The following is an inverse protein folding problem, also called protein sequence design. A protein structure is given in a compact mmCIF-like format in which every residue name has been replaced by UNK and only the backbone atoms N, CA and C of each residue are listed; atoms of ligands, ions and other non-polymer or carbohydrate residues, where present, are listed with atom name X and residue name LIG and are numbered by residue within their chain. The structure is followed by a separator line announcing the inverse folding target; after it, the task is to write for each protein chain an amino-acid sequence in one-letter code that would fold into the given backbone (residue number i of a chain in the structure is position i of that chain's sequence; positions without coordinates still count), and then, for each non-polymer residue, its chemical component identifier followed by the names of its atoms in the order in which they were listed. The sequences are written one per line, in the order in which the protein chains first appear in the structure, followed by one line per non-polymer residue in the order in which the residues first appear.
data_IF_703674966473
#
_entry.id   IF_703674966473
#
_cell.length_a   1.000
_cell.length_b   1.000
_cell.length_c   1.000
_cell.angle_alpha   90.00
_cell.angle_beta   90.00
_cell.angle_gamma   90.00
#
_symmetry.space_group_name_H-M   'P 1'
#
loop_
_entity.id
_entity.type
_entity.pdbx_description
1 polymer ?
#
# COMPACT_ATOMS: atom_id res chain seq x y z
N UNK A 1 54.18 -0.16 -91.24
CA UNK A 1 53.26 -1.20 -91.30
C UNK A 1 53.86 -1.78 -90.03
N UNK A 2 55.05 -2.45 -89.73
CA UNK A 2 55.62 -3.00 -88.11
C UNK A 2 55.37 -2.39 -87.16
N UNK A 3 56.03 -1.20 -86.96
CA UNK A 3 55.61 -0.27 -85.78
C UNK A 3 54.29 -0.12 -84.99
N UNK A 4 53.63 0.28 -86.56
CA UNK A 4 52.05 0.22 -85.85
C UNK A 4 51.32 -0.81 -85.31
N UNK A 5 51.75 -2.52 -85.64
CA UNK A 5 51.68 -3.74 -85.38
C UNK A 5 51.79 -3.85 -84.02
N UNK A 6 53.30 -3.58 -83.58
CA UNK A 6 53.94 -3.96 -82.18
C UNK A 6 53.10 -2.63 -81.22
N UNK A 7 52.96 -1.70 -81.59
CA UNK A 7 52.11 -0.78 -80.52
C UNK A 7 50.82 -1.27 -80.39
N UNK A 8 50.11 -1.75 -81.46
CA UNK A 8 48.60 -2.54 -80.76
C UNK A 8 49.09 -3.68 -80.63
N UNK A 9 49.73 -4.78 -80.39
CA UNK A 9 50.13 -6.06 -79.72
C UNK A 9 50.25 -5.50 -77.92
N UNK A 10 51.38 -4.82 -78.16
CA UNK A 10 51.51 -4.51 -76.80
C UNK A 10 50.58 -3.95 -75.94
N UNK A 11 50.15 -2.64 -76.75
CA UNK A 11 48.84 -2.14 -75.98
C UNK A 11 47.76 -3.12 -75.63
N UNK A 12 47.20 -4.14 -76.73
CA UNK A 12 46.51 -5.54 -76.00
C UNK A 12 47.17 -6.01 -75.25
N UNK A 13 48.03 -6.49 -74.76
CA UNK A 13 48.64 -7.39 -74.03
C UNK A 13 48.88 -6.78 -72.59
N UNK A 14 48.88 -5.33 -73.01
CA UNK A 14 49.20 -4.39 -71.74
C UNK A 14 47.61 -4.24 -71.21
N UNK A 15 46.73 -4.10 -72.11
CA UNK A 15 45.24 -4.40 -71.45
C UNK A 15 44.97 -5.28 -70.77
N UNK A 16 44.88 -6.85 -71.43
CA UNK A 16 44.68 -7.74 -70.66
C UNK A 16 45.75 -8.26 -69.54
N UNK A 17 46.31 -7.58 -69.17
CA UNK A 17 47.16 -7.92 -68.34
C UNK A 17 46.53 -6.53 -66.77
N UNK A 18 45.67 -5.42 -67.26
CA UNK A 18 45.13 -4.71 -66.33
C UNK A 18 43.50 -4.74 -66.25
N UNK A 19 42.78 -5.70 -67.08
CA UNK A 19 41.22 -6.35 -66.84
C UNK A 19 41.48 -6.61 -65.45
N UNK A 20 42.31 -7.73 -65.22
CA UNK A 20 42.16 -8.76 -64.39
C UNK A 20 42.19 -7.96 -62.60
N UNK A 21 43.10 -7.06 -62.57
CA UNK A 21 43.02 -6.34 -61.32
C UNK A 21 42.27 -4.85 -61.39
N UNK A 22 41.48 -4.92 -62.24
CA UNK A 22 40.52 -3.62 -62.45
C UNK A 22 38.89 -4.56 -62.05
N UNK A 23 38.74 -5.39 -62.53
CA UNK A 23 37.92 -6.10 -62.65
C UNK A 23 37.96 -6.97 -60.60
N UNK A 24 38.92 -7.38 -60.42
CA UNK A 24 38.98 -8.14 -58.89
C UNK A 24 38.42 -6.99 -58.07
N UNK A 25 38.87 -5.47 -57.86
CA UNK A 25 39.11 -4.55 -57.13
C UNK A 25 37.59 -4.28 -57.32
N UNK A 26 36.70 -4.29 -58.40
CA UNK A 26 35.61 -3.72 -58.72
C UNK A 26 34.31 -5.03 -57.84
N UNK A 27 35.23 -5.86 -58.06
CA UNK A 27 34.53 -7.33 -57.28
C UNK A 27 34.57 -7.18 -56.20
N UNK A 28 35.70 -7.08 -55.32
CA UNK A 28 35.61 -6.54 -53.86
C UNK A 28 35.51 -5.75 -52.97
N UNK A 29 35.18 -4.20 -54.01
CA UNK A 29 34.28 -2.99 -53.42
C UNK A 29 33.07 -3.88 -53.56
N UNK A 30 32.70 -4.25 -54.57
CA UNK A 30 31.12 -5.04 -54.55
C UNK A 30 30.63 -5.69 -53.54
N UNK A 31 31.55 -6.59 -53.15
CA UNK A 31 31.57 -7.84 -52.08
C UNK A 31 30.99 -6.44 -50.71
N UNK A 32 32.18 -5.67 -50.40
CA UNK A 32 32.17 -5.12 -49.32
C UNK A 32 31.13 -4.00 -49.05
N UNK A 33 30.56 -3.29 -49.98
CA UNK A 33 29.25 -2.67 -49.99
C UNK A 33 28.41 -3.44 -49.63
N UNK A 34 28.02 -4.84 -50.55
CA UNK A 34 27.28 -5.86 -50.35
C UNK A 34 27.24 -6.01 -48.65
N UNK A 35 28.25 -6.32 -48.09
CA UNK A 35 28.20 -6.97 -46.37
C UNK A 35 28.13 -5.49 -45.40
N UNK A 36 28.31 -4.27 -46.07
CA UNK A 36 28.34 -3.40 -45.36
C UNK A 36 26.30 -3.15 -45.05
N UNK A 37 25.96 -3.25 -46.48
CA UNK A 37 24.13 -3.44 -46.64
C UNK A 37 23.64 -4.11 -45.84
N UNK A 38 23.92 -5.70 -45.69
CA UNK A 38 23.67 -6.80 -45.12
C UNK A 38 23.94 -6.42 -43.29
N UNK A 39 24.93 -6.01 -43.21
CA UNK A 39 25.07 -5.53 -41.25
C UNK A 39 24.22 -4.16 -41.28
N UNK A 40 24.36 -3.45 -41.62
CA UNK A 40 23.13 -2.26 -42.09
C UNK A 40 21.95 -2.57 -41.76
N UNK A 41 21.29 -4.14 -42.43
CA UNK A 41 19.96 -4.34 -42.17
C UNK A 41 19.94 -5.33 -40.97
N UNK A 42 20.89 -6.09 -40.29
CA UNK A 42 21.01 -7.04 -39.55
C UNK A 42 20.68 -6.22 -38.07
N UNK A 43 21.59 -5.15 -38.22
CA UNK A 43 21.78 -4.01 -37.13
C UNK A 43 20.62 -3.26 -37.09
N UNK A 44 19.87 -2.85 -37.88
CA UNK A 44 18.35 -2.13 -37.83
C UNK A 44 17.16 -3.44 -37.51
N UNK A 45 17.44 -4.42 -37.91
CA UNK A 45 16.50 -5.77 -37.83
C UNK A 45 16.35 -5.88 -35.73
N UNK A 46 17.77 -6.06 -35.46
CA UNK A 46 18.18 -6.09 -34.40
C UNK A 46 17.52 -4.94 -33.46
N UNK A 47 18.08 -3.73 -33.70
CA UNK A 47 16.88 -2.47 -33.59
C UNK A 47 15.89 -2.52 -33.19
N UNK A 48 14.97 -2.68 -33.90
CA UNK A 48 13.46 -3.11 -33.80
C UNK A 48 13.09 -4.26 -33.23
N UNK A 49 13.95 -5.42 -32.97
CA UNK A 49 13.75 -6.46 -32.14
C UNK A 49 13.91 -5.55 -30.40
N UNK A 50 14.58 -5.09 -29.95
CA UNK A 50 14.99 -4.60 -28.89
C UNK A 50 14.13 -3.57 -28.49
N UNK A 51 13.62 -2.63 -29.29
CA UNK A 51 12.95 -1.53 -29.14
C UNK A 51 11.51 -2.23 -28.68
N UNK A 52 11.26 -3.06 -29.45
CA UNK A 52 9.27 -3.59 -29.46
C UNK A 52 9.55 -4.66 -27.78
N UNK A 53 10.72 -5.06 -28.01
CA UNK A 53 10.87 -5.88 -26.41
C UNK A 53 10.85 -5.23 -25.33
N UNK A 54 11.62 -3.81 -25.61
CA UNK A 54 11.29 -2.82 -24.28
C UNK A 54 10.14 -1.95 -24.46
N UNK A 55 9.19 -1.89 -25.61
CA UNK A 55 7.76 -1.55 -25.30
C UNK A 55 6.56 -2.53 -24.54
N UNK A 56 7.23 -3.44 -25.38
CA UNK A 56 5.98 -4.75 -24.26
C UNK A 56 6.38 -4.87 -23.39
N UNK A 57 7.73 -4.97 -22.73
CA UNK A 57 8.36 -5.18 -21.64
C UNK A 57 7.66 -3.96 -20.29
N UNK A 58 7.69 -2.95 -20.65
CA UNK A 58 7.24 -1.36 -20.29
C UNK A 58 5.36 -1.72 -20.25
N UNK A 59 4.72 -2.17 -20.70
CA UNK A 59 3.39 -2.03 -21.47
C UNK A 59 2.47 -3.46 -19.90
N UNK A 60 3.87 -4.79 -19.86
CA UNK A 60 3.57 -5.71 -18.95
C UNK A 60 3.66 -5.39 -17.99
N UNK A 61 4.40 -4.62 -17.60
CA UNK A 61 4.83 -3.51 -16.19
C UNK A 61 3.87 -2.62 -15.51
N UNK A 62 3.27 -2.05 -16.90
CA UNK A 62 2.12 -0.96 -16.51
C UNK A 62 0.85 -1.75 -16.36
N UNK A 63 0.87 -2.67 -17.06
CA UNK A 63 -0.79 -3.85 -16.92
C UNK A 63 -0.50 -4.68 -15.71
N UNK A 64 0.32 -4.89 -15.03
CA UNK A 64 0.80 -5.60 -13.23
C UNK A 64 0.62 -4.91 -12.81
N UNK A 65 1.11 -3.81 -12.63
CA UNK A 65 0.74 -2.26 -11.93
C UNK A 65 -1.12 -1.81 -11.80
N UNK A 66 -1.57 -1.90 -13.03
CA UNK A 66 -3.14 -1.90 -12.39
C UNK A 66 -3.80 -2.83 -12.19
N UNK A 67 -3.47 -4.54 -12.64
CA UNK A 67 -3.74 -5.80 -11.57
C UNK A 67 -3.76 -5.58 -10.23
N UNK A 68 -2.21 -5.00 -9.51
CA UNK A 68 -1.90 -5.04 -8.48
C UNK A 68 -2.84 -3.74 -7.79
N UNK A 69 -2.88 -2.73 -8.21
CA UNK A 69 -3.47 -1.54 -7.57
C UNK A 69 -5.10 -1.91 -7.41
N UNK A 70 -5.31 -2.72 -8.36
CA UNK A 70 -6.98 -3.04 -8.13
C UNK A 70 -7.32 -4.42 -7.28
N UNK A 71 -6.35 -4.87 -6.72
CA UNK A 71 -6.16 -6.08 -5.48
C UNK A 71 -6.18 -5.40 -4.37
N UNK A 72 -5.52 -4.64 -4.55
CA UNK A 72 -5.27 -3.60 -3.19
C UNK A 72 -6.35 -2.68 -2.83
N UNK A 73 -6.65 -2.69 -3.63
CA UNK A 73 -7.96 -1.34 -3.78
C UNK A 73 -9.37 -2.74 -2.99
N UNK A 74 -9.39 -3.97 -3.61
CA UNK A 74 -9.90 -4.66 -3.11
C UNK A 74 -9.61 -5.87 -1.38
N UNK A 75 -8.38 -5.29 -0.98
CA UNK A 75 -7.65 -5.43 0.64
C UNK A 75 -8.34 -4.39 1.08
N UNK A 76 -8.37 -3.49 0.61
CA UNK A 76 -8.75 -2.12 1.74
C UNK A 76 -9.97 -1.96 1.88
N UNK A 77 -10.80 -2.36 1.10
CA UNK A 77 -12.74 -2.89 1.25
C UNK A 77 -12.73 -3.83 2.58
N UNK A 78 -11.54 -5.23 2.22
CA UNK A 78 -11.99 -6.22 3.29
C UNK A 78 -11.86 -5.21 4.95
N UNK A 79 -10.82 -4.63 4.58
CA UNK A 79 -9.90 -3.66 5.73
C UNK A 79 -11.35 -2.59 6.54
N UNK A 80 -11.36 -2.04 5.38
CA UNK A 80 -13.11 -0.95 5.95
C UNK A 80 -13.85 -1.95 6.46
N UNK A 81 -14.64 -3.15 5.90
CA UNK A 81 -15.77 -3.77 6.51
C UNK A 81 -15.11 -4.78 7.80
N UNK A 82 -14.14 -4.71 8.19
CA UNK A 82 -13.76 -5.32 9.42
C UNK A 82 -13.98 -4.20 10.38
N UNK A 83 -13.54 -2.99 10.16
CA UNK A 83 -13.42 -1.80 10.99
C UNK A 83 -14.88 -1.85 11.37
N UNK A 84 -15.84 -1.51 10.42
CA UNK A 84 -17.37 -1.27 10.55
C UNK A 84 -17.80 -2.52 11.44
N UNK A 85 -17.47 -3.57 11.41
CA UNK A 85 -18.08 -4.86 12.17
C UNK A 85 -17.37 -4.55 13.68
N UNK A 86 -16.23 -4.23 13.57
CA UNK A 86 -15.18 -4.94 15.00
C UNK A 86 -14.59 -3.33 15.22
N UNK A 87 -15.09 -2.27 15.32
CA UNK A 87 -14.29 -0.97 15.42
C UNK A 87 -13.47 -1.09 16.62
N UNK A 88 -13.53 -1.84 17.50
CA UNK A 88 -12.83 -2.29 18.87
C UNK A 88 -11.30 -3.32 18.70
N UNK A 89 -11.25 -4.04 17.12
CA UNK A 89 -10.49 -5.09 17.25
C UNK A 89 -9.77 -4.80 16.16
N UNK A 90 -8.27 -5.28 16.33
CA UNK A 90 -7.18 -5.05 15.30
C UNK A 90 -7.88 -5.50 13.99
N UNK A 91 -7.76 -4.55 12.28
CA UNK A 91 -7.93 -5.25 11.59
C UNK A 91 -6.35 -5.79 10.76
N UNK A 92 -6.22 -6.87 10.35
CA UNK A 92 -5.10 -7.42 9.51
C UNK A 92 -5.08 -6.37 8.17
N UNK A 93 -3.86 -5.30 8.05
CA UNK A 93 -3.97 -5.05 6.75
C UNK A 93 -3.00 -5.72 6.06
N UNK A 94 -3.75 -6.02 5.14
CA UNK A 94 -3.61 -6.76 4.07
C UNK A 94 -2.45 -5.73 2.86
N UNK A 95 -1.20 -5.81 2.70
CA UNK A 95 -0.62 -5.11 1.28
C UNK A 95 0.20 -5.98 0.46
N UNK A 96 0.06 -5.40 -0.97
CA UNK A 96 1.15 -5.93 -2.15
C UNK A 96 2.40 -4.98 -1.47
N UNK A 97 3.61 -5.92 -2.09
CA UNK A 97 5.14 -5.13 -1.79
C UNK A 97 4.80 -3.62 -2.45
N UNK A 98 5.76 -2.57 -2.50
CA UNK A 98 5.94 -1.40 -2.74
C UNK A 98 6.88 -1.82 -4.22
N UNK A 99 7.66 -2.49 -4.11
CA UNK A 99 9.20 -2.56 -4.56
C UNK A 99 8.87 -2.80 -6.21
N UNK A 100 7.78 -3.26 -7.00
CA UNK A 100 7.07 -3.14 -8.06
C UNK A 100 6.71 -2.00 -9.04
N UNK A 101 6.34 -1.11 -8.01
CA UNK A 101 6.39 0.29 -8.73
C UNK A 101 7.80 1.30 -8.62
N UNK A 102 8.50 0.68 -7.62
CA UNK A 102 10.20 1.79 -7.90
C UNK A 102 10.60 1.13 -8.76
N UNK A 103 10.28 -0.25 -9.44
CA UNK A 103 11.02 -0.95 -10.87
C UNK A 103 10.57 -0.34 -12.05
N UNK A 104 8.81 -0.19 -11.69
CA UNK A 104 8.33 0.47 -12.61
C UNK A 104 8.75 2.38 -13.13
N UNK A 105 8.94 2.47 -11.81
CA UNK A 105 9.20 3.96 -11.91
C UNK A 105 10.81 4.52 -12.51
N UNK A 106 11.71 3.58 -12.17
CA UNK A 106 13.21 3.71 -12.86
C UNK A 106 12.74 3.62 -14.23
N UNK A 107 12.10 2.62 -14.60
CA UNK A 107 11.74 1.85 -16.25
C UNK A 107 11.23 2.88 -17.38
N UNK A 108 10.75 4.06 -16.10
CA UNK A 108 9.89 5.22 -16.72
C UNK A 108 10.49 6.41 -17.17
N UNK A 109 11.56 6.33 -16.05
CA UNK A 109 12.91 7.10 -15.94
C UNK A 109 13.81 6.90 -16.70
N UNK A 110 13.91 6.07 -17.84
CA UNK A 110 14.63 5.69 -18.49
C UNK A 110 14.52 5.96 -19.66
N UNK A 111 15.61 6.95 -21.02
CA UNK A 111 15.67 7.60 -21.75
C UNK A 111 15.32 6.29 -22.83
N UNK A 112 15.58 5.03 -22.65
CA UNK A 112 15.39 4.17 -23.88
C UNK A 112 14.50 3.79 -23.92
N UNK A 113 13.64 3.38 -22.75
CA UNK A 113 12.40 3.44 -22.76
C UNK A 113 11.36 4.06 -22.95
N UNK A 114 11.62 5.20 -22.87
CA UNK A 114 10.76 6.21 -23.83
C UNK A 114 10.78 6.22 -25.28
N UNK A 115 12.04 6.45 -25.66
CA UNK A 115 12.90 6.79 -26.92
C UNK A 115 11.83 5.03 -28.02
N UNK A 116 12.02 3.83 -26.94
CA UNK A 116 11.06 2.74 -27.21
C UNK A 116 9.71 2.53 -27.80
N UNK A 117 9.48 3.34 -26.38
CA UNK A 117 7.80 3.62 -26.37
C UNK A 117 7.13 4.34 -27.70
N UNK A 118 8.21 5.89 -27.79
CA UNK A 118 7.67 6.85 -29.43
C UNK A 118 7.75 6.39 -29.98
N UNK A 119 8.76 5.04 -30.97
CA UNK A 119 8.97 4.47 -31.33
C UNK A 119 8.03 3.67 -32.05
N UNK A 120 7.01 2.66 -31.24
CA UNK A 120 6.22 1.97 -31.34
C UNK A 120 4.72 2.58 -31.19
N UNK A 121 4.66 3.77 -30.29
CA UNK A 121 3.10 4.08 -30.77
C UNK A 121 3.38 5.54 -31.46
N UNK A 122 4.28 5.33 -32.97
CA UNK A 122 4.55 6.73 -34.15
C UNK A 122 2.98 6.77 -34.26
N UNK A 123 2.14 5.75 -34.51
CA UNK A 123 0.74 6.31 -35.07
C UNK A 123 -0.49 7.33 -34.35
N UNK A 124 0.30 7.52 -33.17
CA UNK A 124 -0.61 8.81 -32.23
C UNK A 124 0.44 9.95 -32.60
N UNK A 125 -0.06 10.97 -32.48
CA UNK A 125 0.63 12.82 -32.50
C UNK A 125 1.64 12.67 -31.62
N UNK A 126 2.83 13.16 -31.41
CA UNK A 126 3.74 13.41 -31.21
C UNK A 126 3.40 14.03 -29.16
N UNK A 127 3.10 15.05 -29.57
CA UNK A 127 2.78 15.77 -28.42
C UNK A 127 1.76 14.92 -27.64
N UNK A 128 0.88 14.35 -27.82
CA UNK A 128 0.17 13.16 -27.21
C UNK A 128 0.57 11.90 -26.86
N UNK A 129 1.41 11.48 -27.21
CA UNK A 129 2.67 10.73 -27.05
C UNK A 129 2.99 11.15 -25.93
N UNK A 130 3.92 11.71 -25.88
CA UNK A 130 4.81 12.50 -25.11
C UNK A 130 3.99 12.40 -23.63
N UNK A 131 3.11 13.40 -23.74
CA UNK A 131 1.88 13.58 -22.66
C UNK A 131 1.42 12.15 -22.16
N UNK A 132 0.83 11.32 -22.88
CA UNK A 132 0.61 9.81 -22.26
C UNK A 132 1.46 9.05 -21.68
N UNK A 133 2.74 9.59 -22.15
CA UNK A 133 4.22 9.19 -21.73
C UNK A 133 4.40 9.25 -19.68
N UNK A 134 4.00 10.63 -19.89
CA UNK A 134 4.12 11.44 -18.64
C UNK A 134 3.42 11.24 -17.65
N UNK A 135 2.15 11.54 -18.14
CA UNK A 135 0.66 11.01 -17.20
C UNK A 135 0.62 9.39 -17.01
N UNK A 136 1.23 8.48 -17.50
CA UNK A 136 1.29 7.49 -16.84
C UNK A 136 2.69 7.30 -15.83
N UNK A 137 3.69 8.04 -16.02
CA UNK A 137 4.45 7.92 -14.52
C UNK A 137 4.03 8.88 -13.57
N UNK A 138 3.33 9.89 -14.11
CA UNK A 138 2.90 10.64 -12.67
C UNK A 138 1.77 9.42 -12.16
N UNK A 139 0.38 9.18 -12.71
CA UNK A 139 -0.09 7.83 -11.91
C UNK A 139 1.16 6.97 -11.63
N UNK A 140 2.03 6.45 -11.65
CA UNK A 140 2.88 5.43 -10.87
C UNK A 140 3.38 6.32 -9.96
N UNK A 141 3.78 7.29 -9.65
CA UNK A 141 4.09 8.27 -8.19
C UNK A 141 3.47 7.97 -7.62
N UNK A 142 1.92 8.66 -7.75
CA UNK A 142 1.01 8.72 -6.94
C UNK A 142 0.49 7.73 -6.43
N UNK A 143 0.73 6.10 -7.25
CA UNK A 143 0.39 5.02 -6.61
C UNK A 143 1.57 4.28 -5.71
N UNK A 144 3.43 4.78 -6.09
CA UNK A 144 3.80 4.65 -4.73
C UNK A 144 3.57 5.62 -3.69
N UNK A 145 3.21 7.32 -3.95
CA UNK A 145 2.60 8.03 -2.46
C UNK A 145 1.52 7.10 -1.82
N UNK A 146 0.65 6.37 -2.60
CA UNK A 146 -0.70 6.05 -1.80
C UNK A 146 -0.13 4.59 -1.06
N UNK A 147 0.53 3.67 -1.56
CA UNK A 147 0.59 2.59 -0.95
C UNK A 147 2.28 2.95 0.67
N UNK A 148 2.63 3.66 0.05
CA UNK A 148 3.73 4.55 1.06
C UNK A 148 3.03 5.18 2.20
N UNK A 149 1.79 5.77 1.63
CA UNK A 149 0.91 6.09 3.28
C UNK A 149 0.11 4.91 4.04
N UNK A 150 0.01 3.98 2.93
CA UNK A 150 -0.98 3.06 3.71
C UNK A 150 -0.17 2.00 4.60
N UNK A 151 1.12 1.96 4.11
CA UNK A 151 2.16 1.70 4.95
C UNK A 151 2.46 1.77 6.49
N UNK A 152 2.70 3.49 6.19
CA UNK A 152 2.58 4.46 7.48
C UNK A 152 1.55 3.89 8.74
N UNK A 153 0.07 3.78 8.20
CA UNK A 153 -0.70 3.70 9.00
C UNK A 153 -1.00 2.51 9.21
N UNK A 154 -0.07 1.39 8.99
CA UNK A 154 0.03 0.02 9.55
C UNK A 154 0.82 0.10 10.54
N UNK A 155 2.38 0.57 10.45
CA UNK A 155 3.11 0.59 11.45
C UNK A 155 2.68 0.97 12.85
N UNK A 156 1.88 2.28 12.43
CA UNK A 156 1.23 2.83 13.41
C UNK A 156 0.53 2.63 14.50
N UNK A 157 -0.41 1.60 13.72
CA UNK A 157 -1.87 1.28 14.36
C UNK A 157 -1.44 -0.07 14.72
N UNK A 158 -0.79 -0.89 14.57
CA UNK A 158 -0.46 -2.26 15.03
C UNK A 158 0.10 -2.12 16.36
N UNK A 159 1.46 -1.38 16.78
CA UNK A 159 1.81 -0.47 17.52
C UNK A 159 1.50 0.00 18.54
N UNK A 160 0.51 1.19 18.13
CA UNK A 160 -0.38 2.03 19.07
C UNK A 160 -1.63 0.70 19.42
N UNK A 161 -2.01 -0.01 19.14
CA UNK A 161 -3.04 -0.57 19.04
C UNK A 161 -3.00 -1.66 20.43
N UNK A 162 -1.89 -2.42 19.87
CA UNK A 162 -1.57 -3.47 21.01
C UNK A 162 -1.28 -2.85 22.20
N UNK A 163 -0.20 -2.14 22.11
CA UNK A 163 -0.21 -1.61 23.60
C UNK A 163 -0.93 -0.61 24.79
N UNK A 164 -2.03 0.11 23.69
CA UNK A 164 -3.28 0.46 24.16
C UNK A 164 -4.58 -0.39 24.98
N UNK A 165 -4.37 -1.52 24.12
CA UNK A 165 -5.50 -2.66 24.10
C UNK A 165 -4.83 -3.39 25.68
N UNK A 166 -3.63 -3.59 25.44
CA UNK A 166 -2.27 -4.20 26.77
C UNK A 166 -2.77 -2.95 28.13
N UNK A 167 -2.59 -2.03 27.80
CA UNK A 167 -2.96 -0.88 28.71
C UNK A 167 -4.58 -0.99 29.22
N UNK A 168 -5.42 -1.12 28.46
CA UNK A 168 -7.14 -1.14 28.47
C UNK A 168 -7.14 -2.46 29.63
N UNK A 169 -6.47 -3.91 29.68
CA UNK A 169 -7.13 -4.82 30.07
C UNK A 169 -6.13 -4.53 31.55
N UNK A 170 -5.11 -4.12 31.23
CA UNK A 170 -4.44 -3.53 32.55
C UNK A 170 -5.30 -2.82 33.82
N UNK A 171 -5.61 -1.69 33.24
CA UNK A 171 -6.27 -1.09 33.96
C UNK A 171 -7.85 -1.57 34.50
N UNK A 172 -8.50 -2.62 33.68
CA UNK A 172 -9.34 -3.21 34.14
C UNK A 172 -9.35 -4.49 35.58
N UNK A 173 -8.38 -4.82 35.05
CA UNK A 173 -7.21 -5.71 36.59
C UNK A 173 -7.28 -4.89 38.11
N UNK A 174 -6.78 -3.53 37.53
CA UNK A 174 -6.53 -2.36 38.99
C UNK A 174 -8.01 -2.31 39.08
N UNK A 175 -8.65 -1.72 38.38
CA UNK A 175 -10.14 -1.38 38.95
C UNK A 175 -10.60 -2.80 39.74
N UNK A 176 -10.71 -3.65 39.33
CA UNK A 176 -11.38 -5.07 39.56
C UNK A 176 -11.14 -5.35 41.34
N UNK A 177 -9.60 -5.17 40.98
CA UNK A 177 -8.78 -5.77 42.42
C UNK A 177 -9.21 -4.33 43.53
N UNK A 178 -9.29 -3.23 42.95
CA UNK A 178 -9.90 -1.83 43.97
C UNK A 178 -10.96 -1.98 44.07
N UNK A 179 -12.05 -2.61 43.30
CA UNK A 179 -13.20 -3.12 43.90
C UNK A 179 -13.46 -4.54 44.71
N UNK A 180 -12.82 -4.70 44.79
CA UNK A 180 -12.98 -6.40 45.66
C UNK A 180 -11.84 -5.91 46.98
N UNK A 181 -10.98 -5.19 47.06
CA UNK A 181 -10.25 -4.28 47.96
C UNK A 181 -11.52 -3.42 48.69
N UNK A 182 -12.13 -2.82 48.30
CA UNK A 182 -13.20 -1.77 48.88
C UNK A 182 -14.66 -3.23 49.50
N UNK A 183 -14.63 -4.28 48.70
CA UNK A 183 -15.84 -4.83 48.86
C UNK A 183 -15.42 -5.61 50.28
N UNK A 184 -14.49 -6.14 50.43
CA UNK A 184 -13.80 -7.02 51.09
C UNK A 184 -13.57 -6.03 52.84
N UNK A 185 -13.43 -4.73 52.52
CA UNK A 185 -12.82 -3.83 53.31
C UNK A 185 -14.24 -3.32 54.02
N UNK A 186 -15.27 -3.52 53.41
CA UNK A 186 -16.94 -3.33 53.79
C UNK A 186 -17.11 -4.67 54.46
N UNK A 187 -17.44 -5.74 53.96
CA UNK A 187 -17.29 -6.70 54.73
C UNK A 187 -17.08 -7.25 55.96
N UNK A 188 -15.56 -6.97 56.08
CA UNK A 188 -14.95 -7.17 57.25
C UNK A 188 -15.01 -6.48 58.51
N UNK A 189 -15.77 -4.96 58.03
CA UNK A 189 -16.22 -3.66 58.92
C UNK A 189 -16.82 -4.09 60.01
N UNK A 190 -16.58 -3.98 61.38
CA UNK A 190 -18.01 -4.35 62.46
C UNK A 190 -18.70 -3.18 62.38
N UNK A 191 -18.37 -2.19 61.97
CA UNK A 191 -19.45 -1.15 62.54
C UNK A 191 -20.29 -1.16 61.74
N UNK A 192 -21.56 -1.08 62.32
CA UNK A 192 -22.66 -1.08 61.41
C UNK A 192 -23.07 0.55 61.23
N UNK A 193 -22.98 0.64 59.74
CA UNK A 193 -23.14 2.18 59.06
C UNK A 193 -24.07 1.91 58.12
N UNK A 194 -25.18 2.64 58.41
CA UNK A 194 -26.47 2.79 56.95
C UNK A 194 -25.63 2.98 55.58
N UNK A 195 -24.67 3.87 55.58
CA UNK A 195 -23.60 3.71 54.52
C UNK A 195 -22.95 2.94 54.29
N UNK A 196 -22.50 2.31 54.80
CA UNK A 196 -21.58 0.70 54.70
C UNK A 196 -23.01 -0.17 54.27
N UNK A 197 -23.96 -0.41 54.81
CA UNK A 197 -24.72 -1.65 54.33
C UNK A 197 -25.57 -1.26 52.87
N UNK A 198 -25.87 -0.20 52.39
CA UNK A 198 -26.52 0.78 51.16
C UNK A 198 -25.40 0.57 50.14
N UNK A 199 -23.68 1.00 50.32
CA UNK A 199 -22.76 0.74 49.23
C UNK A 199 -22.32 -1.07 49.58
N UNK A 200 -22.44 -1.66 50.02
CA UNK A 200 -21.83 -3.42 49.93
C UNK A 200 -22.96 -3.76 49.56
N UNK A 201 -24.76 -3.55 49.59
CA UNK A 201 -25.86 -4.13 48.78
C UNK A 201 -25.65 -4.28 47.51
N UNK A 202 -24.98 -2.87 47.34
CA UNK A 202 -24.88 -2.13 45.62
C UNK A 202 -23.97 -2.96 44.70
N UNK A 203 -22.80 -3.43 45.85
CA UNK A 203 -21.46 -3.97 45.58
C UNK A 203 -21.71 -5.91 45.47
N UNK A 204 -22.53 -6.13 45.92
CA UNK A 204 -22.87 -7.38 46.11
C UNK A 204 -23.72 -7.79 44.72
N UNK A 205 -24.63 -6.95 44.19
CA UNK A 205 -24.81 -7.19 42.76
C UNK A 205 -24.04 -7.35 41.34
N UNK A 206 -22.93 -7.07 41.99
CA UNK A 206 -22.08 -6.94 40.56
C UNK A 206 -21.80 -8.71 40.19
N UNK A 207 -22.18 -8.72 39.52
CA UNK A 207 -22.09 -10.09 38.91
C UNK A 207 -20.62 -10.50 38.45
N UNK A 208 -19.49 -10.81 39.55
CA UNK A 208 -18.36 -10.91 39.28
C UNK A 208 -17.64 -11.89 38.58
N UNK A 209 -18.01 -13.07 38.63
CA UNK A 209 -18.08 -14.49 37.81
C UNK A 209 -18.04 -14.19 36.41
N UNK A 210 -19.62 -13.76 36.07
CA UNK A 210 -19.49 -12.86 34.40
C UNK A 210 -18.54 -12.18 34.12
N UNK A 211 -17.94 -11.52 35.13
CA UNK A 211 -17.58 -10.24 34.85
C UNK A 211 -15.39 -10.81 34.79
N UNK A 212 -15.30 -11.79 35.30
CA UNK A 212 -14.37 -12.27 35.00
C UNK A 212 -14.26 -13.20 33.84
N UNK A 213 -15.14 -13.96 33.49
CA UNK A 213 -15.15 -14.26 32.05
C UNK A 213 -15.19 -13.61 30.91
N UNK A 214 -15.80 -12.92 30.84
CA UNK A 214 -16.02 -11.58 29.51
C UNK A 214 -14.78 -10.90 29.86
N UNK A 215 -13.68 -10.91 30.86
CA UNK A 215 -12.38 -10.42 30.78
C UNK A 215 -11.48 -11.32 30.04
N UNK A 216 -11.62 -12.74 30.73
CA UNK A 216 -10.81 -13.79 30.08
C UNK A 216 -10.92 -14.30 28.57
N UNK A 217 -11.98 -13.88 28.02
CA UNK A 217 -12.89 -13.77 26.83
C UNK A 217 -12.25 -12.25 25.91
N UNK A 218 -11.51 -11.54 26.64
CA UNK A 218 -11.12 -10.64 26.07
C UNK A 218 -12.03 -9.44 25.02
N UNK A 219 -13.25 -9.53 25.81
CA UNK A 219 -14.51 -8.97 25.21
C UNK A 219 -14.35 -7.21 26.01
N UNK A 220 -13.66 -6.42 25.02
CA UNK A 220 -13.72 -4.99 25.66
C UNK A 220 -14.83 -4.20 25.70
N UNK A 221 -16.25 -4.17 24.35
CA UNK A 221 -17.34 -4.01 24.30
C UNK A 221 -18.26 -4.40 25.35
N UNK A 222 -18.23 -5.82 25.64
CA UNK A 222 -19.08 -6.54 26.81
C UNK A 222 -18.39 -6.02 28.35
N UNK A 223 -17.07 -5.66 28.07
CA UNK A 223 -16.18 -5.17 29.93
C UNK A 223 -17.25 -3.72 29.53
N UNK A 224 -17.09 -2.99 28.59
CA UNK A 224 -17.35 -1.53 28.70
C UNK A 224 -18.91 -1.42 29.47
N UNK A 225 -19.98 -1.97 28.27
CA UNK A 225 -21.15 -1.88 28.07
C UNK A 225 -21.92 -2.45 29.86
N UNK A 226 -21.76 -3.79 30.04
CA UNK A 226 -22.05 -4.57 30.95
C UNK A 226 -22.10 -4.71 32.49
N UNK A 227 -20.05 -3.84 32.76
CA UNK A 227 -19.59 -3.64 34.30
C UNK A 227 -19.09 -2.24 33.74
N UNK A 228 -18.30 -1.65 33.33
CA UNK A 228 -17.40 -0.60 33.44
C UNK A 228 -18.62 0.69 33.47
N UNK A 229 -19.43 0.94 32.79
CA UNK A 229 -20.56 1.59 33.00
C UNK A 229 -21.41 1.58 33.47
N UNK A 230 -22.05 0.78 34.11
CA UNK A 230 -23.27 0.45 35.00
C UNK A 230 -22.13 0.68 36.49
N UNK A 231 -21.29 0.57 36.74
CA UNK A 231 -20.62 0.18 38.23
C UNK A 231 -20.37 2.04 38.26
N UNK A 232 -19.26 2.08 37.33
CA UNK A 232 -19.45 4.04 37.34
C UNK A 232 -20.51 4.62 37.81
N UNK A 233 -21.86 4.59 36.95
CA UNK A 233 -22.59 5.02 37.41
C UNK A 233 -23.37 4.79 38.94
N UNK A 234 -23.36 3.26 39.28
CA UNK A 234 -23.35 3.11 40.43
C UNK A 234 -22.69 3.72 41.71
N UNK A 235 -21.37 3.73 41.30
CA UNK A 235 -20.44 4.55 42.18
C UNK A 235 -20.68 6.06 42.46
N UNK A 236 -20.88 6.61 41.33
CA UNK A 236 -21.39 7.77 40.96
C UNK A 236 -22.78 8.68 42.21
N UNK A 237 -23.50 7.63 41.73
CA UNK A 237 -24.68 7.95 42.94
C UNK A 237 -24.35 7.96 44.60
N UNK A 238 -23.40 7.73 45.02
CA UNK A 238 -22.42 7.44 46.41
C UNK A 238 -22.11 8.61 46.42
N UNK A 239 -21.92 9.36 45.74
CA UNK A 239 -21.20 10.90 45.75
C UNK A 239 -21.64 12.21 46.25
N UNK A 240 -22.49 11.66 47.31
CA UNK A 240 -23.02 12.50 48.46
C UNK A 240 -22.42 13.85 49.07
N UNK A 241 -22.58 14.66 49.94
CA UNK A 241 -22.24 15.37 50.95
C UNK A 241 -22.38 14.20 51.91
N UNK A 242 -21.29 14.00 52.76
CA UNK A 242 -20.99 13.73 54.03
C UNK A 242 -21.03 12.14 54.10
N UNK A 243 -21.00 11.45 52.84
CA UNK A 243 -21.27 10.03 52.85
C UNK A 243 -19.50 9.28 53.20
N UNK A 244 -19.64 8.53 53.92
CA UNK A 244 -18.75 7.97 54.84
C UNK A 244 -17.44 7.60 53.96
N UNK A 245 -17.69 6.97 53.08
CA UNK A 245 -16.52 6.28 51.87
C UNK A 245 -16.71 6.98 50.35
N UNK A 246 -16.47 8.29 50.52
CA UNK A 246 -16.75 9.41 49.71
C UNK A 246 -15.07 8.78 48.72
N UNK A 247 -13.73 8.91 49.34
CA UNK A 247 -12.75 9.01 49.11
C UNK A 247 -12.08 7.55 48.00
N UNK A 248 -13.09 6.50 48.78
CA UNK A 248 -12.94 5.31 48.10
C UNK A 248 -13.83 5.50 46.64
N UNK A 249 -14.88 5.92 47.00
CA UNK A 249 -16.18 5.95 45.71
C UNK A 249 -15.33 6.94 44.48
N UNK A 250 -15.01 7.98 45.09
CA UNK A 250 -14.33 9.42 44.03
C UNK A 250 -12.78 8.43 43.42
N UNK A 251 -12.00 7.46 43.84
CA UNK A 251 -11.08 6.84 43.55
C UNK A 251 -11.50 6.12 42.36
N UNK A 252 -12.60 4.73 43.08
CA UNK A 252 -12.96 3.89 42.00
C UNK A 252 -13.95 4.68 40.41
N UNK A 253 -14.74 5.98 41.01
CA UNK A 253 -15.05 6.52 39.69
C UNK A 253 -13.95 7.18 39.22
N UNK A 254 -12.86 7.63 39.42
CA UNK A 254 -12.16 7.83 38.22
C UNK A 254 -11.09 6.57 37.86
N UNK A 255 -11.05 5.39 38.24
CA UNK A 255 -10.49 4.70 37.79
C UNK A 255 -11.66 3.84 36.69
N UNK A 256 -13.04 3.85 36.58
CA UNK A 256 -14.11 3.59 35.89
C UNK A 256 -13.60 4.33 34.69
N UNK A 257 -13.31 5.99 35.07
CA UNK A 257 -13.30 6.61 34.21
C UNK A 257 -12.44 6.50 33.19
N UNK A 258 -11.08 6.62 33.63
CA UNK A 258 -9.68 6.66 32.98
C UNK A 258 -9.81 5.07 32.02
N UNK A 259 -10.44 3.59 32.50
CA UNK A 259 -11.01 2.51 31.57
C UNK A 259 -11.56 3.04 30.51
N UNK A 260 -12.83 3.79 31.03
CA UNK A 260 -13.40 4.56 29.52
C UNK A 260 -12.98 5.61 28.32
N UNK A 261 -12.40 6.13 29.20
CA UNK A 261 -11.32 7.06 27.93
C UNK A 261 -10.36 6.28 27.39
N UNK A 262 -9.75 5.19 28.01
CA UNK A 262 -8.98 4.12 26.48
C UNK A 262 -9.66 3.67 25.92
N UNK A 263 -10.82 2.95 26.40
CA UNK A 263 -11.64 1.99 25.79
C UNK A 263 -12.25 3.30 24.18
N UNK A 264 -12.57 4.54 24.65
CA UNK A 264 -12.89 5.40 23.32
C UNK A 264 -11.98 5.72 22.40
N UNK A 265 -10.46 6.09 23.26
CA UNK A 265 -9.10 6.62 22.51
C UNK A 265 -9.01 5.41 21.37
N UNK A 266 -9.15 3.91 21.59
CA UNK A 266 -9.12 2.66 20.49
C UNK A 266 -10.21 3.09 19.65
N UNK A 267 -11.56 3.18 20.08
CA UNK A 267 -12.45 3.24 19.37
C UNK A 267 -12.58 4.30 18.03
N UNK A 268 -12.10 5.62 18.88
CA UNK A 268 -12.04 6.93 17.95
C UNK A 268 -10.84 6.41 17.01
N UNK A 269 -9.71 5.56 17.58
CA UNK A 269 -8.24 5.85 16.68
C UNK A 269 -8.88 4.80 15.52
N UNK A 270 -9.88 3.90 15.93
CA UNK A 270 -9.97 2.88 14.71
C UNK A 270 -10.88 3.54 13.41
N UNK A 271 -11.43 3.90 14.11
CA UNK A 271 -12.74 5.32 13.10
C UNK A 271 -11.53 6.31 12.61
N UNK A 272 -11.16 6.81 12.72
CA UNK A 272 -10.58 7.72 11.97
C UNK A 272 -9.02 7.40 10.96
N UNK A 273 -8.54 5.86 11.50
CA UNK A 273 -8.01 4.71 10.89
C UNK A 273 -8.59 4.30 9.46
N UNK A 274 -10.56 3.97 9.78
CA UNK A 274 -10.92 3.61 8.75
C UNK A 274 -11.36 4.52 8.03
N UNK A 275 -11.70 6.10 7.93
CA UNK A 275 -11.53 7.01 7.53
C UNK A 275 -10.46 7.27 6.52
N UNK A 276 -9.31 7.54 7.00
CA UNK A 276 -7.88 7.64 6.18
C UNK A 276 -7.98 6.34 5.27
N UNK A 277 -8.58 5.37 5.23
CA UNK A 277 -8.74 4.12 4.66
C UNK A 277 -9.65 4.42 3.56
N UNK A 278 -10.56 4.65 3.75
CA UNK A 278 -11.61 4.75 2.64
C UNK A 278 -11.31 5.95 2.33
N UNK A 279 -10.51 7.22 2.21
CA UNK A 279 -10.38 8.40 1.31
C UNK A 279 -9.28 8.22 0.26
N UNK A 280 -8.10 7.07 1.34
CA UNK A 280 -7.25 6.64 -0.14
C UNK A 280 -7.33 5.64 -1.09
N UNK A 281 -8.55 4.90 -0.37
CA UNK A 281 -8.86 3.96 -1.56
C UNK A 281 -9.82 4.70 -2.29
N UNK A 282 -10.54 6.01 -2.19
CA UNK A 282 -11.32 6.59 -3.40
C UNK A 282 -10.20 7.30 -4.07
N UNK A 283 -9.25 7.66 -3.60
CA UNK A 283 -8.25 8.64 -4.57
C UNK A 283 -7.53 7.42 -5.16
N UNK A 284 -7.06 6.24 -4.88
CA UNK A 284 -6.64 5.30 -5.34
C UNK A 284 -7.39 4.70 -6.59
N UNK A 285 -9.09 5.11 -6.76
CA UNK A 285 -9.58 4.41 -7.77
C UNK A 285 -9.24 5.00 -8.47
N UNK A 286 -9.80 6.67 -8.51
CA UNK A 286 -9.61 7.54 -9.25
C UNK A 286 -8.32 7.72 -10.16
N UNK A 287 -7.41 7.32 -9.62
CA UNK A 287 -6.46 7.24 -10.60
C UNK A 287 -6.36 6.19 -11.38
N UNK A 288 -6.17 5.19 -10.88
CA UNK A 288 -6.80 4.05 -11.61
C UNK A 288 -7.39 3.78 -12.62
N UNK A 289 -8.66 4.11 -12.41
CA UNK A 289 -9.58 4.99 -13.72
C UNK A 289 -9.14 5.61 -14.58
N UNK A 290 -8.32 6.58 -14.36
CA UNK A 290 -7.72 7.19 -15.30
C UNK A 290 -6.52 6.84 -16.04
N UNK A 291 -5.61 5.49 -15.17
CA UNK A 291 -4.56 4.81 -15.71
C UNK A 291 -4.95 4.09 -16.62
N UNK A 292 -6.25 3.33 -16.15
CA UNK A 292 -6.46 2.12 -17.13
C UNK A 292 -6.84 2.54 -18.65
N UNK A 293 -7.75 4.03 -18.35
CA UNK A 293 -8.37 4.79 -20.20
C UNK A 293 -6.74 5.06 -20.51
N UNK A 294 -5.90 5.46 -20.44
CA UNK A 294 -4.55 5.61 -21.17
C UNK A 294 -4.01 4.08 -21.29
N UNK A 295 -4.10 3.26 -20.64
CA UNK A 295 -3.17 1.99 -21.18
C UNK A 295 -4.76 1.60 -22.33
N UNK A 296 -6.06 1.53 -22.06
CA UNK A 296 -6.97 0.89 -23.14
C UNK A 296 -6.24 1.79 -24.45
N UNK A 297 -5.99 3.20 -24.53
CA UNK A 297 -5.53 4.21 -25.38
C UNK A 297 -4.15 3.14 -26.49
N UNK A 298 -3.76 2.65 -25.53
CA UNK A 298 -2.34 2.10 -25.93
C UNK A 298 -2.33 0.92 -26.40
N UNK A 299 -3.59 -0.11 -25.98
CA UNK A 299 -4.29 -1.39 -26.26
C UNK A 299 -4.67 -1.31 -27.77
N UNK A 300 -5.61 0.18 -28.20
CA UNK A 300 -6.39 0.29 -29.75
C UNK A 300 -5.29 0.40 -30.66
N UNK A 301 -3.84 0.90 -30.33
CA UNK A 301 -3.05 1.76 -30.75
C UNK A 301 -1.90 0.43 -31.41
N UNK A 302 -1.87 -0.71 -30.79
CA UNK A 302 -1.66 -1.95 -31.23
C UNK A 302 -2.53 -2.76 -32.05
N UNK A 303 -3.04 -2.63 -32.23
CA UNK A 303 -4.59 -3.63 -33.31
C UNK A 303 -4.05 -2.68 -34.58
#
# INVERSE_FOLDING_TARGET
MEILFNNLSTFFERQEKLWPPIITGCVTISIFLFTIWKDKIKDNRKKRSETRQKSTYLFNLLQDASNHINEQLGNNKIIITQLERSPTEFALLTYLPIDYLQRLSLVLANDSYFAAFNAEYNGIDEQKRIRLYNDLAIDIDLFYGYLTELYRYIERSATHYEKAKESYFINIKILLKNLADLHYKLDTDSTEDMDREELLGKLNKIDSEEMFKVLADKDMVQLKEQFITPIHGMLAGFLIPLFSYTTSVTSLCQDCQNVNEQYHGLLNANIGLKESIIELNKNMLQTLDSFKTKLGTLEITKR
#
